data_IF_066846345548
#
_entry.id   IF_066846345548
#
_cell.length_a   1.000
_cell.length_b   1.000
_cell.length_c   1.000
_cell.angle_alpha   90.00
_cell.angle_beta   90.00
_cell.angle_gamma   90.00
#
_symmetry.space_group_name_H-M   'P 1'
#
loop_
_entity.id
_entity.type
_entity.pdbx_description
1 polymer ?
#
# COMPACT_ATOMS: atom_id res chain seq x y z
N UNK A 1 4.77 -48.07 53.89
CA UNK A 1 5.49 -47.70 53.48
C UNK A 1 5.22 -47.08 52.45
N UNK A 2 5.21 -45.77 51.77
CA UNK A 2 6.38 -45.07 51.13
C UNK A 2 7.00 -45.60 50.01
N UNK A 3 7.51 -44.89 49.07
CA UNK A 3 7.47 -43.57 48.51
C UNK A 3 7.12 -43.63 47.09
N UNK A 4 6.65 -41.95 46.69
CA UNK A 4 7.30 -41.46 45.34
C UNK A 4 7.34 -42.37 43.96
N UNK A 5 5.78 -42.35 42.71
CA UNK A 5 6.68 -41.34 42.04
C UNK A 5 7.73 -41.58 41.07
N UNK A 6 7.88 -41.75 39.66
CA UNK A 6 8.41 -41.45 38.70
C UNK A 6 7.78 -41.59 37.37
N UNK A 7 7.16 -40.45 36.36
CA UNK A 7 6.52 -40.28 35.32
C UNK A 7 7.44 -40.16 34.69
N UNK A 8 7.93 -41.31 33.45
CA UNK A 8 8.80 -40.67 32.30
C UNK A 8 8.46 -40.15 31.09
N UNK A 9 8.70 -39.16 30.86
CA UNK A 9 8.01 -38.00 30.11
C UNK A 9 8.07 -37.98 28.23
N UNK A 10 7.38 -37.55 27.34
CA UNK A 10 7.34 -37.50 26.16
C UNK A 10 8.38 -36.85 25.41
N UNK A 11 8.67 -37.54 24.49
CA UNK A 11 9.73 -36.30 23.45
C UNK A 11 9.78 -36.93 22.11
N UNK A 12 9.12 -35.80 21.55
CA UNK A 12 8.62 -36.13 20.16
C UNK A 12 9.34 -34.87 19.12
N UNK A 13 10.38 -36.10 19.05
CA UNK A 13 11.73 -35.47 18.23
C UNK A 13 11.48 -35.43 16.66
N UNK A 14 10.80 -34.65 16.79
CA UNK A 14 10.49 -34.57 14.61
C UNK A 14 11.40 -32.82 14.39
N UNK A 15 12.81 -32.89 14.50
CA UNK A 15 13.31 -31.82 14.14
C UNK A 15 13.52 -31.68 12.89
N UNK A 16 12.43 -31.20 12.15
CA UNK A 16 12.83 -30.63 10.66
C UNK A 16 13.91 -29.50 10.77
N UNK A 17 14.89 -29.20 11.17
CA UNK A 17 15.58 -28.49 10.68
C UNK A 17 15.55 -27.59 9.25
N UNK A 18 14.57 -27.02 9.39
CA UNK A 18 14.20 -25.81 8.20
C UNK A 18 15.43 -24.45 8.60
N UNK A 19 16.45 -25.04 7.41
CA UNK A 19 17.59 -24.48 6.88
C UNK A 19 16.76 -23.03 6.53
N UNK A 20 17.05 -21.89 7.48
CA UNK A 20 16.76 -19.94 7.41
C UNK A 20 17.57 -19.02 7.02
N UNK A 21 18.64 -20.00 5.81
CA UNK A 21 20.16 -19.09 5.40
C UNK A 21 19.69 -19.07 3.65
N UNK A 22 18.55 -18.90 3.14
CA UNK A 22 18.54 -18.86 2.19
C UNK A 22 17.73 -17.08 1.51
N UNK A 23 17.87 -15.99 2.50
CA UNK A 23 17.62 -14.72 2.31
C UNK A 23 18.31 -13.52 2.28
N UNK A 24 19.61 -13.73 1.98
CA UNK A 24 20.47 -12.41 2.36
C UNK A 24 21.21 -12.01 1.13
N UNK A 25 20.41 -11.79 -0.24
CA UNK A 25 20.61 -10.61 -0.50
C UNK A 25 20.02 -9.33 -1.03
N UNK A 26 20.51 -8.06 -0.04
CA UNK A 26 20.08 -6.57 -0.27
C UNK A 26 20.23 -6.61 -1.94
N UNK A 27 19.43 -6.59 -2.17
CA UNK A 27 19.02 -6.06 -4.07
C UNK A 27 18.99 -4.88 -3.80
N UNK A 28 20.00 -4.03 -3.75
CA UNK A 28 20.51 -2.59 -3.74
C UNK A 28 19.89 -1.75 -5.40
N UNK A 29 18.44 -1.94 -4.79
CA UNK A 29 17.47 -1.40 -6.30
C UNK A 29 17.62 -0.23 -6.76
N UNK A 30 19.02 0.33 -6.45
CA UNK A 30 19.39 1.97 -6.99
C UNK A 30 20.61 2.02 -7.40
N UNK A 31 21.59 0.90 -7.55
CA UNK A 31 22.93 0.68 -7.73
C UNK A 31 23.53 1.05 -9.00
N UNK A 32 23.51 2.39 -10.06
CA UNK A 32 24.58 2.36 -11.08
C UNK A 32 23.80 2.11 -12.13
N UNK A 33 23.97 2.59 -13.49
CA UNK A 33 23.27 2.39 -14.62
C UNK A 33 23.63 1.94 -15.17
N UNK A 34 24.47 0.85 -15.34
CA UNK A 34 24.78 -0.48 -16.35
C UNK A 34 24.97 -1.80 -15.05
N UNK A 35 23.30 -2.45 -15.64
CA UNK A 35 23.33 -3.99 -15.64
C UNK A 35 22.09 -4.24 -15.97
N UNK A 36 21.74 -5.25 -17.15
CA UNK A 36 20.89 -6.36 -16.75
C UNK A 36 20.46 -6.74 -16.02
N UNK A 37 18.83 -5.99 -15.19
CA UNK A 37 18.24 -6.78 -14.22
C UNK A 37 17.69 -8.01 -14.95
N UNK A 38 18.05 -9.00 -14.94
CA UNK A 38 16.77 -10.10 -15.45
C UNK A 38 16.86 -10.62 -13.70
N UNK A 39 15.75 -9.87 -13.12
CA UNK A 39 14.92 -10.05 -12.38
C UNK A 39 14.54 -11.73 -12.23
N UNK A 40 14.63 -12.03 -11.06
CA UNK A 40 14.01 -13.91 -11.36
C UNK A 40 13.03 -13.73 -11.96
N UNK A 41 12.83 -14.66 -12.88
CA UNK A 41 11.33 -14.85 -13.33
C UNK A 41 10.22 -15.51 -12.70
N UNK A 42 10.44 -15.13 -11.78
CA UNK A 42 9.65 -15.97 -10.60
C UNK A 42 7.73 -15.63 -10.61
N UNK A 43 7.29 -16.24 -11.96
CA UNK A 43 6.10 -16.05 -12.67
C UNK A 43 5.58 -15.07 -12.38
N UNK A 44 4.95 -14.56 -13.67
CA UNK A 44 3.99 -13.36 -13.81
C UNK A 44 2.90 -13.51 -12.62
N UNK A 45 2.72 -13.07 -12.18
CA UNK A 45 1.96 -13.03 -11.25
C UNK A 45 0.38 -12.30 -12.27
N UNK A 46 -0.34 -13.30 -12.15
CA UNK A 46 -1.18 -12.67 -13.39
C UNK A 46 -2.64 -11.55 -12.27
N UNK A 47 -3.05 -11.02 -13.21
CA UNK A 47 -3.97 -9.70 -12.49
C UNK A 47 -4.96 -10.50 -11.60
N UNK A 48 -5.17 -11.66 -11.90
CA UNK A 48 -5.70 -12.24 -11.00
C UNK A 48 -5.04 -12.36 -9.49
N UNK A 49 -3.91 -12.81 -9.46
CA UNK A 49 -3.69 -12.45 -8.08
C UNK A 49 -3.28 -11.31 -7.48
N UNK A 50 -3.37 -10.28 -7.84
CA UNK A 50 -3.17 -8.85 -7.46
C UNK A 50 -4.25 -8.16 -7.05
N UNK A 51 -5.44 -9.06 -8.06
CA UNK A 51 -7.05 -8.57 -7.79
C UNK A 51 -7.26 -9.46 -6.26
N UNK A 52 -6.84 -10.95 -6.33
CA UNK A 52 -7.43 -11.49 -5.00
C UNK A 52 -6.55 -10.82 -3.73
N UNK A 53 -5.32 -10.33 -3.74
CA UNK A 53 -4.61 -9.59 -2.81
C UNK A 53 -5.48 -8.33 -2.25
N UNK A 54 -6.03 -7.41 -3.55
CA UNK A 54 -6.92 -6.49 -2.68
C UNK A 54 -8.30 -6.85 -2.35
N UNK A 55 -8.82 -7.73 -2.67
CA UNK A 55 -10.13 -8.61 -2.13
C UNK A 55 -10.01 -8.61 -0.89
N UNK A 56 -9.15 -9.52 -0.58
CA UNK A 56 -8.18 -9.99 0.37
C UNK A 56 -7.78 -8.85 1.65
N UNK A 57 -7.41 -8.19 1.24
CA UNK A 57 -7.29 -6.79 2.13
C UNK A 57 -8.61 -5.88 2.62
N UNK A 58 -9.65 -6.06 1.49
CA UNK A 58 -10.98 -5.51 1.89
C UNK A 58 -11.40 -6.57 2.95
N UNK A 59 -11.29 -7.86 2.35
CA UNK A 59 -12.07 -8.91 4.25
C UNK A 59 -11.44 -8.52 5.21
N UNK A 60 -10.20 -8.78 4.99
CA UNK A 60 -9.23 -7.97 6.56
C UNK A 60 -9.27 -6.86 7.14
N UNK A 61 -9.81 -5.99 6.49
CA UNK A 61 -10.20 -4.37 6.67
C UNK A 61 -11.30 -4.27 7.12
N UNK A 62 -12.32 -4.90 6.86
CA UNK A 62 -13.99 -5.37 7.42
C UNK A 62 -13.70 -5.82 8.33
N UNK A 63 -12.86 -6.69 9.00
CA UNK A 63 -13.04 -8.03 9.94
C UNK A 63 -12.58 -6.73 11.56
N UNK A 64 -11.31 -6.08 10.98
CA UNK A 64 -10.93 -5.12 12.31
C UNK A 64 -11.59 -4.02 12.70
N UNK A 65 -12.46 -3.59 11.15
CA UNK A 65 -12.85 -1.91 11.40
C UNK A 65 -14.26 -2.44 11.32
N UNK A 66 -15.35 -2.27 12.26
CA UNK A 66 -16.92 -1.95 11.79
C UNK A 66 -17.46 -1.27 10.90
N UNK A 67 -16.58 0.18 11.01
CA UNK A 67 -17.42 0.62 9.87
C UNK A 67 -16.87 0.46 8.73
N UNK A 68 -16.98 0.66 7.39
CA UNK A 68 -16.25 0.16 6.09
C UNK A 68 -15.55 1.48 5.67
N UNK A 69 -14.44 0.99 5.36
CA UNK A 69 -13.39 2.48 4.72
C UNK A 69 -13.70 2.85 3.32
N UNK A 70 -13.27 3.47 2.63
CA UNK A 70 -13.70 4.10 1.69
C UNK A 70 -13.73 2.77 0.05
N UNK A 71 -14.18 2.73 -0.87
CA UNK A 71 -14.59 2.02 -1.79
C UNK A 71 -13.15 1.31 -2.83
N UNK A 72 -13.11 0.60 -2.47
CA UNK A 72 -11.68 -0.42 -3.20
C UNK A 72 -11.89 -0.63 -4.65
N UNK A 73 -11.06 0.07 -5.70
CA UNK A 73 -10.96 -0.07 -6.76
C UNK A 73 -10.42 -1.45 -7.04
N UNK A 74 -11.46 -2.72 -7.51
CA UNK A 74 -10.98 -4.06 -7.64
C UNK A 74 -9.98 -4.21 -8.86
N UNK A 75 -9.32 -4.01 -8.63
CA UNK A 75 -7.68 -4.65 -10.17
C UNK A 75 -6.31 -3.92 -9.75
N UNK A 76 -5.65 -4.17 -10.94
CA UNK A 76 -4.69 -3.82 -10.69
C UNK A 76 -3.63 -2.43 -11.04
N UNK A 77 -2.85 -1.78 -10.41
CA UNK A 77 -2.34 -0.77 -10.30
C UNK A 77 -2.16 -0.20 -11.32
N UNK A 78 -1.95 -1.14 -12.58
CA UNK A 78 -2.08 -0.18 -13.98
C UNK A 78 -3.38 0.11 -14.99
N UNK A 79 -4.38 -0.74 -14.08
CA UNK A 79 -5.99 -0.37 -14.55
C UNK A 79 -6.42 0.59 -13.92
N UNK A 80 -5.88 1.12 -12.67
CA UNK A 80 -6.74 2.24 -11.42
C UNK A 80 -6.02 3.58 -11.96
N UNK A 81 -4.48 3.33 -12.76
CA UNK A 81 -3.84 4.07 -13.20
C UNK A 81 -4.37 4.51 -14.44
N UNK A 82 -4.91 3.93 -14.95
CA UNK A 82 -5.48 3.88 -16.77
C UNK A 82 -7.17 4.87 -16.39
N UNK A 83 -7.65 3.96 -15.69
CA UNK A 83 -9.32 4.51 -15.00
C UNK A 83 -9.10 5.84 -14.34
N UNK A 84 -7.97 6.07 -13.62
CA UNK A 84 -7.62 7.77 -13.31
C UNK A 84 -7.63 8.62 -13.97
N UNK A 85 -6.25 8.27 -14.30
CA UNK A 85 -5.27 9.75 -15.19
C UNK A 85 -5.71 9.82 -17.27
N UNK A 86 -6.31 8.74 -17.31
CA UNK A 86 -6.24 8.80 -18.99
C UNK A 86 -8.11 8.20 -19.23
N UNK A 87 -8.89 7.75 -18.48
CA UNK A 87 -10.40 7.79 -19.13
C UNK A 87 -10.84 9.10 -19.45
N UNK A 88 -11.14 8.71 -20.69
CA UNK A 88 -11.64 10.17 -21.23
C UNK A 88 -13.40 10.82 -20.40
N UNK A 89 -13.96 9.87 -19.73
CA UNK A 89 -15.34 10.14 -19.22
C UNK A 89 -15.30 10.25 -17.70
N UNK A 90 -14.68 9.64 -17.13
CA UNK A 90 -14.87 9.95 -15.27
C UNK A 90 -13.57 9.49 -14.74
N UNK A 91 -12.56 10.43 -15.24
CA UNK A 91 -11.38 11.04 -14.49
C UNK A 91 -11.47 11.30 -13.02
N UNK A 92 -10.44 10.82 -12.36
CA UNK A 92 -10.64 11.22 -11.11
C UNK A 92 -9.36 10.95 -10.08
N UNK A 93 -8.64 12.04 -9.44
CA UNK A 93 -7.32 11.32 -8.91
C UNK A 93 -6.90 9.99 -8.20
N UNK A 94 -5.73 9.38 -8.10
CA UNK A 94 -6.16 7.66 -7.95
C UNK A 94 -5.54 8.52 -6.03
N UNK A 95 -6.16 7.95 -5.10
CA UNK A 95 -5.10 7.51 -3.79
C UNK A 95 -5.32 6.23 -3.73
N UNK A 96 -4.31 6.11 -3.29
CA UNK A 96 -2.89 5.08 -2.73
C UNK A 96 -3.41 5.47 -1.26
N UNK A 97 -3.63 4.03 -0.68
CA UNK A 97 -3.53 3.51 0.69
C UNK A 97 -1.76 2.26 0.84
N UNK A 98 -1.01 2.92 1.40
CA UNK A 98 -0.24 1.83 2.02
C UNK A 98 -0.68 1.41 3.23
N UNK A 99 -0.97 0.19 3.50
CA UNK A 99 -0.79 -0.68 4.72
C UNK A 99 0.77 -1.31 5.32
N UNK A 100 0.65 -1.01 6.62
CA UNK A 100 1.33 -1.60 7.36
C UNK A 100 1.28 -1.90 8.51
N UNK A 101 1.28 -3.28 8.86
CA UNK A 101 0.40 -3.55 10.40
C UNK A 101 1.20 -3.79 11.71
N UNK A 102 1.88 -3.16 11.49
CA UNK A 102 3.61 -2.97 12.33
C UNK A 102 3.62 -1.70 13.40
N UNK A 103 2.85 -0.65 13.17
CA UNK A 103 2.70 0.60 13.70
C UNK A 103 1.53 0.92 14.63
N UNK A 104 1.29 1.20 15.85
CA UNK A 104 -0.10 1.58 16.20
C UNK A 104 -0.71 3.17 15.66
N UNK A 105 0.22 3.52 15.01
CA UNK A 105 -0.42 4.95 14.55
C UNK A 105 -1.11 4.25 12.80
N UNK A 106 -1.05 3.23 12.59
CA UNK A 106 -1.58 2.33 11.53
C UNK A 106 -2.92 2.52 12.31
N UNK A 107 -2.98 1.89 12.89
CA UNK A 107 -4.76 1.28 13.44
C UNK A 107 -5.56 2.46 14.34
N UNK A 108 -4.89 3.66 14.63
CA UNK A 108 -4.77 5.01 15.00
C UNK A 108 -5.72 5.55 13.68
N UNK A 109 -4.94 5.91 12.93
CA UNK A 109 -5.35 6.45 11.26
C UNK A 109 -6.44 5.71 10.86
N UNK A 110 -6.39 4.49 10.67
CA UNK A 110 -7.60 3.55 10.16
C UNK A 110 -9.11 3.84 10.69
N UNK A 111 -8.66 3.77 11.91
CA UNK A 111 -10.17 4.09 12.90
C UNK A 111 -10.80 5.38 12.76
N UNK A 112 -9.73 6.42 13.37
CA UNK A 112 -9.99 8.17 13.10
C UNK A 112 -10.41 8.55 11.71
N UNK A 113 -9.33 8.45 10.77
CA UNK A 113 -9.64 8.48 9.43
C UNK A 113 -10.10 7.94 8.18
N UNK A 114 -9.74 6.85 8.10
CA UNK A 114 -10.28 6.57 7.01
C UNK A 114 -11.44 5.03 7.19
N UNK A 115 -11.91 5.18 8.85
CA UNK A 115 -13.30 4.87 8.80
C UNK A 115 -14.38 6.26 9.56
N UNK A 116 -13.62 6.97 8.96
CA UNK A 116 -14.41 8.81 9.28
C UNK A 116 -15.68 8.51 7.99
N UNK A 117 -16.74 9.07 8.20
CA UNK A 117 -18.01 8.73 7.42
C UNK A 117 -17.49 9.94 6.47
N UNK A 118 -17.83 10.99 6.87
CA UNK A 118 -17.48 12.62 5.91
C UNK A 118 -16.04 11.97 5.34
N UNK A 119 -15.10 11.56 5.31
CA UNK A 119 -13.79 11.13 4.81
C UNK A 119 -14.00 10.41 4.00
N UNK A 120 -14.83 8.96 4.12
CA UNK A 120 -15.29 8.04 3.37
C UNK A 120 -16.09 8.41 2.09
N UNK A 121 -17.04 9.52 2.45
CA UNK A 121 -18.02 10.05 0.88
C UNK A 121 -17.25 11.11 0.58
N UNK A 122 -16.59 11.44 1.29
CA UNK A 122 -15.30 12.50 0.18
C UNK A 122 -14.56 11.28 -1.16
N UNK A 123 -14.08 10.48 0.03
CA UNK A 123 -13.09 10.13 -1.44
C UNK A 123 -13.90 8.63 -2.16
N UNK A 124 -15.27 8.49 -1.77
CA UNK A 124 -15.67 7.84 -3.04
C UNK A 124 -16.24 8.79 -3.60
N UNK A 125 -16.77 9.87 -3.88
CA UNK A 125 -17.09 10.91 -4.78
C UNK A 125 -16.26 11.67 -5.87
N UNK A 126 -14.88 11.52 -5.10
CA UNK A 126 -13.90 12.48 -5.78
C UNK A 126 -12.76 12.05 -5.82
N UNK A 127 -12.55 10.47 -5.50
CA UNK A 127 -11.18 9.73 -5.74
C UNK A 127 -11.27 8.32 -6.55
N UNK A 128 -10.48 7.49 -7.13
CA UNK A 128 -10.55 6.19 -7.04
C UNK A 128 -9.78 5.67 -6.29
N UNK A 129 -9.77 4.74 -5.62
CA UNK A 129 -9.35 4.57 -3.82
C UNK A 129 -8.88 3.12 -4.21
N UNK A 130 -7.00 2.81 -4.03
CA UNK A 130 -6.57 1.54 -4.26
C UNK A 130 -5.86 1.14 -2.92
N UNK A 131 -6.03 0.13 -2.42
CA UNK A 131 -5.52 -0.02 -1.12
C UNK A 131 -4.09 -1.28 -1.67
N UNK A 132 -3.28 -1.10 -0.79
CA UNK A 132 -2.02 -2.23 -0.99
C UNK A 132 -1.33 -2.64 0.15
N UNK A 133 -1.68 -4.33 0.66
CA UNK A 133 -0.57 -4.44 1.85
C UNK A 133 0.63 -4.90 2.00
N UNK A 134 1.73 -3.53 2.69
CA UNK A 134 3.23 -3.34 2.58
C UNK A 134 3.82 -4.69 3.78
N UNK A 135 2.77 -5.06 4.43
CA UNK A 135 3.46 -5.56 5.54
C UNK A 135 4.32 -6.39 5.68
N UNK A 136 4.21 -7.09 4.65
CA UNK A 136 4.96 -8.55 4.26
C UNK A 136 6.35 -7.36 3.02
N UNK A 137 7.62 -7.98 3.01
CA UNK A 137 8.73 -7.42 2.47
C UNK A 137 8.43 -7.41 1.13
N UNK A 138 8.13 -9.08 0.90
CA UNK A 138 7.80 -9.36 -0.74
C UNK A 138 6.75 -8.38 -1.47
N UNK A 139 5.65 -7.87 -0.23
CA UNK A 139 4.23 -7.27 -0.52
C UNK A 139 4.72 -5.69 -1.35
N UNK A 140 5.68 -5.46 -0.82
CA UNK A 140 6.24 -4.32 -0.97
C UNK A 140 7.11 -4.03 -1.73
N UNK A 141 8.41 -5.39 -1.98
CA UNK A 141 9.14 -5.21 -3.45
C UNK A 141 8.07 -4.87 -4.47
N UNK A 142 6.86 -5.52 -4.27
CA UNK A 142 5.83 -6.13 -5.67
C UNK A 142 5.40 -4.99 -5.99
N UNK A 143 5.07 -3.91 -4.84
CA UNK A 143 4.37 -2.82 -5.27
C UNK A 143 5.28 -2.00 -5.89
N UNK A 144 6.63 -1.73 -5.29
CA UNK A 144 7.81 -0.84 -5.81
C UNK A 144 8.08 -1.22 -7.76
N UNK A 145 7.75 -2.72 -7.60
CA UNK A 145 7.84 -3.09 -9.24
C UNK A 145 6.71 -2.64 -10.26
N UNK A 146 5.59 -2.90 -9.33
CA UNK A 146 4.32 -2.45 -10.14
C UNK A 146 4.25 -1.10 -10.22
N UNK A 147 4.65 0.06 -9.30
CA UNK A 147 5.02 1.63 -9.58
C UNK A 147 6.33 1.74 -10.52
N UNK A 148 7.47 1.25 -10.78
CA UNK A 148 8.28 1.17 -11.48
C UNK A 148 7.89 1.46 -13.00
N UNK A 149 7.08 0.11 -13.36
CA UNK A 149 6.39 -0.40 -14.29
C UNK A 149 5.48 1.14 -15.28
N UNK A 150 4.69 0.76 -13.94
CA UNK A 150 3.14 1.84 -14.83
C UNK A 150 3.13 3.25 -14.19
N UNK A 151 4.43 4.01 -13.31
CA UNK A 151 4.16 5.43 -13.29
C UNK A 151 5.96 5.84 -13.39
N UNK A 152 6.45 5.40 -13.05
CA UNK A 152 8.39 5.43 -13.19
C UNK A 152 8.98 5.71 -12.23
N UNK A 153 10.05 5.93 -12.67
CA UNK A 153 11.72 5.67 -11.43
C UNK A 153 11.51 6.75 -10.62
N UNK A 154 10.54 8.38 -10.98
CA UNK A 154 10.52 9.63 -9.92
C UNK A 154 10.18 8.91 -8.56
N UNK A 155 8.49 8.26 -9.16
CA UNK A 155 7.62 8.30 -7.73
C UNK A 155 7.98 6.76 -7.15
N UNK A 156 8.78 6.22 -8.03
CA UNK A 156 9.08 4.73 -7.04
C UNK A 156 10.03 5.09 -6.20
N UNK A 157 11.25 5.83 -6.67
CA UNK A 157 12.65 6.54 -5.32
C UNK A 157 11.78 7.71 -4.33
N UNK A 158 10.49 8.26 -4.81
CA UNK A 158 10.54 8.86 -3.58
C UNK A 158 9.59 7.90 -2.41
N UNK A 159 8.82 6.99 -2.76
CA UNK A 159 8.31 5.59 -2.24
C UNK A 159 9.38 4.58 -1.45
N UNK A 160 10.95 4.34 -1.84
CA UNK A 160 11.57 4.06 -1.34
C UNK A 160 12.31 4.83 -0.26
N UNK A 161 12.35 5.69 0.18
CA UNK A 161 12.85 6.58 0.79
C UNK A 161 11.85 6.90 2.09
N UNK A 162 10.57 6.11 2.25
CA UNK A 162 9.51 6.01 3.41
C UNK A 162 10.17 5.54 4.50
N UNK A 163 10.65 6.18 5.57
CA UNK A 163 10.90 5.27 6.72
C UNK A 163 9.55 4.31 7.28
N UNK A 164 9.89 2.61 7.72
CA UNK A 164 9.26 2.33 7.84
C UNK A 164 8.36 2.30 9.14
N UNK A 165 8.63 3.70 9.65
CA UNK A 165 7.51 4.09 11.20
C UNK A 165 6.89 4.87 10.43
N UNK A 166 7.34 5.98 9.05
CA UNK A 166 5.68 6.33 8.92
C UNK A 166 4.63 5.95 7.80
N UNK A 167 4.69 4.59 7.80
CA UNK A 167 3.57 3.88 7.72
C UNK A 167 2.00 3.90 9.11
N UNK A 168 1.38 3.96 8.56
CA UNK A 168 0.84 4.09 6.93
C UNK A 168 0.74 5.25 5.56
N UNK A 169 0.78 4.56 5.02
CA UNK A 169 0.39 6.12 3.76
C UNK A 169 -0.62 6.54 2.83
N UNK A 170 -0.68 7.61 2.68
CA UNK A 170 -2.01 8.06 2.08
C UNK A 170 -1.15 8.86 0.95
N UNK A 171 -1.48 8.50 -0.52
CA UNK A 171 -0.58 9.58 -1.16
C UNK A 171 -1.63 9.17 -2.66
N UNK A 172 -2.01 10.48 -2.82
CA UNK A 172 -1.94 10.29 -4.26
C UNK A 172 -1.30 10.89 -5.34
N UNK A 173 -2.06 10.17 -6.41
CA UNK A 173 -0.80 9.95 -7.93
C UNK A 173 -1.94 11.05 -8.68
N UNK A 174 -1.03 11.72 -9.66
CA UNK A 174 -1.64 13.00 -10.40
C UNK A 174 -0.74 13.49 -11.64
N UNK A 175 -1.84 13.36 -12.74
CA UNK A 175 -0.47 13.68 -14.14
C UNK A 175 -0.68 15.36 -13.90
N UNK A 176 0.68 15.73 -13.82
CA UNK A 176 1.34 17.71 -14.33
C UNK A 176 2.05 17.63 -14.97
N UNK A 177 2.05 18.66 -16.32
CA UNK A 177 2.66 18.88 -16.97
C UNK A 177 3.86 17.72 -17.71
N UNK A 178 2.66 16.74 -18.14
CA UNK A 178 3.29 15.82 -18.85
C UNK A 178 3.83 14.53 -18.12
N UNK A 179 3.54 14.84 -16.79
CA UNK A 179 4.26 13.76 -16.08
C UNK A 179 3.35 13.05 -14.82
N UNK A 180 3.72 11.49 -14.44
CA UNK A 180 2.86 11.17 -13.40
C UNK A 180 3.69 11.43 -12.26
N UNK A 181 2.96 12.54 -10.91
CA UNK A 181 3.82 12.56 -9.71
C UNK A 181 2.97 12.21 -8.79
N UNK A 182 3.29 11.75 -7.66
CA UNK A 182 2.85 11.19 -5.90
C UNK A 182 2.82 12.28 -5.30
N UNK A 183 1.62 12.74 -4.42
CA UNK A 183 2.34 13.91 -3.28
C UNK A 183 1.26 12.85 -2.55
N UNK A 184 1.92 13.30 -1.31
CA UNK A 184 2.05 12.56 0.07
C UNK A 184 0.36 13.26 0.98
N UNK A 185 -0.53 12.90 1.13
CA UNK A 185 -1.54 13.09 1.98
C UNK A 185 -1.07 13.59 3.41
N UNK A 186 -0.87 12.09 3.95
CA UNK A 186 -0.30 12.26 5.70
C UNK A 186 1.40 12.64 5.32
N UNK A 187 1.76 13.45 6.25
CA UNK A 187 3.34 13.86 6.25
C UNK A 187 4.12 13.20 7.00
N UNK A 188 3.54 12.59 8.25
CA UNK A 188 3.96 12.01 9.11
C UNK A 188 3.52 10.94 10.01
N UNK A 189 3.12 10.02 10.94
CA UNK A 189 2.28 9.64 11.54
C UNK A 189 2.23 9.87 12.76
N UNK A 190 3.35 10.70 13.37
CA UNK A 190 3.29 11.76 14.60
C UNK A 190 2.68 13.10 14.17
N UNK A 191 2.41 13.56 12.99
CA UNK A 191 1.10 14.37 12.55
C UNK A 191 0.23 14.42 13.39
N UNK A 192 -0.19 15.06 14.46
CA UNK A 192 -1.81 14.54 15.01
C UNK A 192 -2.96 15.25 13.91
N UNK A 193 -2.45 14.82 12.61
CA UNK A 193 -3.59 15.27 11.69
C UNK A 193 -4.91 14.68 11.76
N UNK A 194 -5.78 16.03 12.07
CA UNK A 194 -7.00 16.19 12.38
C UNK A 194 -8.03 15.45 11.07
N UNK A 195 -9.39 15.29 11.32
CA UNK A 195 -10.24 14.72 10.14
C UNK A 195 -9.68 15.99 9.26
N UNK A 196 -10.26 17.25 9.93
CA UNK A 196 -10.33 18.44 8.99
C UNK A 196 -9.12 18.55 8.72
N UNK A 197 -7.78 18.79 8.69
CA UNK A 197 -6.19 18.43 7.91
C UNK A 197 -6.25 18.09 6.95
N UNK A 198 -6.42 16.50 6.92
CA UNK A 198 -6.76 15.49 5.61
C UNK A 198 -7.57 15.67 5.20
N UNK A 199 -8.92 16.17 5.41
CA UNK A 199 -10.05 16.60 4.42
C UNK A 199 -9.80 17.83 3.62
N UNK A 200 -8.89 18.71 4.38
CA UNK A 200 -8.28 19.68 3.36
C UNK A 200 -7.30 19.52 2.49
N UNK A 201 -6.77 18.52 3.32
CA UNK A 201 -5.88 18.01 2.10
C UNK A 201 -6.22 17.62 0.37
N UNK A 202 -6.95 16.79 1.22
CA UNK A 202 -7.63 15.92 -0.32
C UNK A 202 -8.37 17.10 -0.64
N UNK A 203 -9.15 18.26 -0.68
CA UNK A 203 -9.63 18.98 -1.13
C UNK A 203 -9.02 20.07 -1.51
N UNK A 204 -7.98 20.25 -1.36
CA UNK A 204 -6.91 20.60 -2.45
C UNK A 204 -6.42 20.24 -3.70
N UNK A 205 -5.94 18.46 -2.92
CA UNK A 205 -5.15 18.09 -4.51
C UNK A 205 -6.34 17.62 -5.50
N UNK A 206 -7.75 17.61 -4.91
CA UNK A 206 -8.80 17.27 -5.90
C UNK A 206 -9.14 18.40 -6.50
N UNK A 207 -8.81 19.83 -6.17
CA UNK A 207 -8.58 21.41 -6.99
C UNK A 207 -7.53 21.56 -7.92
N UNK A 208 -6.74 21.03 -7.19
CA UNK A 208 -5.17 20.82 -8.28
C UNK A 208 -5.22 19.67 -9.61
N UNK A 209 -5.99 18.66 -9.27
CA UNK A 209 -6.40 18.15 -10.56
C UNK A 209 -7.40 18.55 -11.33
N UNK A 210 -8.49 18.94 -11.15
CA UNK A 210 -9.59 19.77 -12.00
C UNK A 210 -8.67 20.82 -13.01
N UNK A 211 -7.90 21.74 -12.29
CA UNK A 211 -7.19 22.91 -12.65
C UNK A 211 -5.97 21.93 -13.70
N UNK A 212 -5.63 20.78 -13.61
CA UNK A 212 -4.79 19.98 -14.57
C UNK A 212 -5.26 19.79 -15.66
N UNK A 213 -6.65 19.10 -15.47
CA UNK A 213 -7.84 18.53 -16.40
C UNK A 213 -7.83 19.97 -17.53
N UNK A 214 -8.24 20.87 -17.44
CA UNK A 214 -8.05 21.93 -17.81
C UNK A 214 -7.32 22.61 -18.78
N UNK A 215 -5.83 21.96 -18.66
CA UNK A 215 -4.73 22.55 -19.62
C UNK A 215 -4.19 21.49 -20.45
N UNK A 216 -5.14 20.16 -20.94
CA UNK A 216 -4.64 19.00 -21.22
C UNK A 216 -5.70 19.04 -22.34
#
# INVERSE_FOLDING_TARGET
>A
MLHSQDIEESNNDNDVEIDDDELGENVDIFAGPDRNLKLPLEQEVSENRIQLAIEEFERNFAEVYPSAGPALFIGSLNEAINHSLFDPVDRRPLLLYLHRNRTPSTHVFCKNILCNSEIIDYIDKNYLFWAWDCTRDANYQRFLLMLLEHVGPKVTAMMVKIPIDDYPQLICILYEQGQINAIKVISHPDDSSSVDEIYMRLLNLRKQFDSSLEIQ
#
